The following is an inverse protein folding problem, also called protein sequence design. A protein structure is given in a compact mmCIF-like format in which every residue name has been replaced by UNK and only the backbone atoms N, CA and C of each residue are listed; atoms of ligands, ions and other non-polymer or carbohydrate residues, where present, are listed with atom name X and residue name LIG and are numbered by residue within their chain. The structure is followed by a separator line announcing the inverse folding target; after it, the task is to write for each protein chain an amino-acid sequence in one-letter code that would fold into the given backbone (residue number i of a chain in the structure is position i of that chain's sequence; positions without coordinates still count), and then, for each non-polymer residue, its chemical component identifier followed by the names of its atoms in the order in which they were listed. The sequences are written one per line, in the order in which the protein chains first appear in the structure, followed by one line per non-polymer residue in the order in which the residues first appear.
data_IF_884132523921
#
_entry.id   IF_884132523921
#
_cell.length_a   1.000
_cell.length_b   1.000
_cell.length_c   1.000
_cell.angle_alpha   90.00
_cell.angle_beta   90.00
_cell.angle_gamma   90.00
#
_symmetry.space_group_name_H-M   'P 1'
#
loop_
_entity.id
_entity.type
_entity.pdbx_description
1 polymer ?
#
# COMPACT_ATOMS: atom_id res chain seq x y z
N UNK A 1 -13.09 -18.81 26.87
CA UNK A 1 -12.67 -18.95 25.64
C UNK A 1 -13.51 -18.39 24.61
N UNK A 2 -13.01 -17.36 23.95
CA UNK A 2 -13.61 -16.64 22.92
C UNK A 2 -12.27 -17.01 21.95
N UNK A 3 -12.20 -17.25 20.81
CA UNK A 3 -11.39 -17.45 19.93
C UNK A 3 -12.29 -16.14 19.31
N UNK A 4 -11.74 -15.09 18.92
CA UNK A 4 -11.77 -14.37 17.86
C UNK A 4 -10.65 -14.73 16.94
N UNK A 5 -11.04 -15.56 15.79
CA UNK A 5 -10.70 -16.07 14.34
C UNK A 5 -11.12 -15.00 13.73
N UNK A 6 -9.71 -14.24 13.61
CA UNK A 6 -10.10 -13.02 12.25
C UNK A 6 -9.63 -13.92 11.34
N UNK A 7 -11.39 -13.70 10.62
CA UNK A 7 -10.89 -14.35 8.99
C UNK A 7 -10.55 -13.03 8.73
N UNK A 8 -9.17 -13.34 7.60
CA UNK A 8 -8.49 -12.25 7.11
C UNK A 8 -9.23 -12.50 5.64
N UNK A 9 -9.69 -10.82 5.27
CA UNK A 9 -10.46 -9.99 4.55
C UNK A 9 -9.89 -10.76 3.41
N UNK A 10 -8.59 -11.65 3.16
CA UNK A 10 -7.37 -11.68 1.59
C UNK A 10 -8.72 -13.27 1.50
N UNK A 11 -8.83 -13.91 2.57
CA UNK A 11 -9.64 -14.96 2.26
C UNK A 11 -11.06 -15.12 1.73
N UNK A 12 -11.56 -13.86 1.52
CA UNK A 12 -13.13 -13.18 0.79
C UNK A 12 -13.16 -12.78 -0.20
N UNK A 13 -11.90 -12.23 -1.00
CA UNK A 13 -11.54 -11.57 -2.41
C UNK A 13 -11.12 -12.96 -3.30
N UNK A 14 -10.52 -14.12 -2.64
CA UNK A 14 -10.23 -15.23 -3.33
C UNK A 14 -11.56 -16.45 -3.94
N UNK A 15 -12.32 -15.96 -3.44
CA UNK A 15 -13.69 -17.02 -2.88
C UNK A 15 -15.02 -16.39 -4.00
N UNK A 16 -14.84 -15.38 -4.57
CA UNK A 16 -15.97 -14.60 -5.81
C UNK A 16 -15.32 -15.34 -6.82
N UNK A 17 -14.84 -16.36 -7.38
CA UNK A 17 -14.92 -16.69 -8.94
C UNK A 17 -16.23 -17.67 -8.86
N UNK A 18 -17.36 -17.40 -8.69
CA UNK A 18 -18.13 -18.05 -9.08
C UNK A 18 -18.63 -18.39 -10.47
N UNK A 19 -18.33 -19.09 -11.36
CA UNK A 19 -19.70 -19.23 -12.43
C UNK A 19 -20.53 -19.05 -12.90
N UNK A 20 -20.99 -17.93 -13.91
CA UNK A 20 -22.19 -17.60 -14.10
C UNK A 20 -22.73 -18.35 -15.38
N UNK A 21 -23.77 -19.17 -15.52
CA UNK A 21 -24.12 -19.89 -17.18
C UNK A 21 -24.68 -18.66 -17.51
N UNK A 22 -24.47 -18.49 -18.81
CA UNK A 22 -24.86 -17.80 -19.74
C UNK A 22 -26.79 -17.83 -20.07
N UNK A 23 -27.43 -16.83 -19.69
CA UNK A 23 -29.09 -16.77 -19.75
C UNK A 23 -28.61 -15.20 -20.18
N UNK A 24 -28.67 -14.79 -22.01
CA UNK A 24 -29.75 -13.67 -22.94
C UNK A 24 -30.98 -12.99 -22.18
N UNK A 25 -30.09 -12.01 -21.47
CA UNK A 25 -32.32 -11.04 -21.44
C UNK A 25 -31.44 -9.96 -22.20
N UNK A 26 -32.17 -9.22 -23.01
CA UNK A 26 -31.84 -8.20 -23.64
C UNK A 26 -32.60 -7.55 -22.56
N UNK A 27 -32.37 -6.19 -21.76
CA UNK A 27 -32.79 -5.15 -21.06
C UNK A 27 -32.00 -4.14 -21.02
N UNK A 28 -32.54 -3.04 -22.02
CA UNK A 28 -31.72 -2.03 -22.15
C UNK A 28 -32.04 -1.23 -20.56
N UNK A 29 -30.95 -1.29 -19.91
CA UNK A 29 -30.23 -0.42 -19.16
C UNK A 29 -29.46 0.28 -18.60
N UNK A 30 -30.13 1.92 -19.05
CA UNK A 30 -28.62 2.53 -18.76
C UNK A 30 -27.66 1.87 -17.88
N UNK A 31 -26.38 1.34 -18.53
CA UNK A 31 -25.00 1.51 -17.94
C UNK A 31 -25.06 2.91 -16.97
N UNK A 32 -25.28 2.46 -15.67
CA UNK A 32 -24.67 3.71 -14.68
C UNK A 32 -23.37 3.36 -15.15
N UNK A 33 -22.66 4.06 -15.41
CA UNK A 33 -20.93 4.64 -15.29
C UNK A 33 -21.10 5.61 -14.29
N UNK A 34 -20.27 4.64 -13.34
CA UNK A 34 -20.08 5.45 -12.00
C UNK A 34 -19.33 6.02 -12.31
N UNK A 35 -18.81 6.98 -12.56
CA UNK A 35 -17.83 7.76 -12.97
C UNK A 35 -16.79 7.88 -11.63
N UNK A 36 -15.93 7.37 -12.00
CA UNK A 36 -14.57 7.04 -10.86
C UNK A 36 -14.96 8.41 -9.76
N UNK A 37 -14.90 7.62 -8.17
CA UNK A 37 -14.66 8.72 -7.39
C UNK A 37 -13.33 9.26 -7.22
N UNK A 38 -13.48 10.86 -7.56
CA UNK A 38 -12.92 12.20 -7.90
C UNK A 38 -11.57 11.76 -7.11
N UNK A 39 -11.01 10.64 -6.37
CA UNK A 39 -9.96 10.57 -5.86
C UNK A 39 -9.41 8.83 -6.11
N UNK A 40 -9.58 8.31 -6.90
CA UNK A 40 -9.49 7.05 -7.16
C UNK A 40 -8.54 6.53 -7.53
N UNK A 41 -7.61 6.17 -7.32
CA UNK A 41 -6.09 5.95 -7.94
C UNK A 41 -6.21 4.73 -9.07
N UNK A 42 -5.58 5.34 -9.73
CA UNK A 42 -4.79 4.35 -11.27
C UNK A 42 -4.37 2.95 -10.63
N UNK A 43 -5.27 2.25 -11.26
CA UNK A 43 -4.49 0.43 -10.74
C UNK A 43 -3.20 0.34 -11.93
N UNK A 44 -2.04 1.13 -12.19
CA UNK A 44 -1.13 1.12 -13.41
C UNK A 44 -0.13 -0.01 -12.96
N UNK A 45 0.16 -0.15 -11.78
CA UNK A 45 1.49 -0.67 -11.35
C UNK A 45 2.49 -0.10 -11.08
N UNK A 46 2.61 1.32 -11.28
CA UNK A 46 3.53 2.52 -11.03
C UNK A 46 3.32 3.25 -9.82
N UNK A 47 3.57 4.02 -9.53
CA UNK A 47 4.19 4.92 -8.11
C UNK A 47 4.32 5.71 -8.61
N UNK A 48 3.22 7.01 -8.56
CA UNK A 48 3.80 8.07 -9.11
C UNK A 48 2.91 9.10 -7.47
N UNK A 49 2.81 10.63 -7.78
CA UNK A 49 2.55 11.37 -6.91
C UNK A 49 1.33 11.14 -6.54
N UNK A 50 0.50 10.46 -7.66
CA UNK A 50 -0.99 10.28 -7.01
C UNK A 50 -1.25 8.64 -6.08
N UNK A 51 -0.10 7.71 -6.53
CA UNK A 51 0.02 6.57 -5.40
C UNK A 51 0.25 7.08 -3.94
N UNK A 52 1.40 8.82 -3.82
CA UNK A 52 2.29 8.44 -2.72
C UNK A 52 0.75 9.47 -1.69
N UNK A 53 -0.15 10.06 -2.86
CA UNK A 53 -0.96 11.01 -1.70
C UNK A 53 -2.35 9.84 -1.33
N UNK A 54 -2.59 8.87 -2.09
CA UNK A 54 -3.00 8.28 -1.76
C UNK A 54 -2.59 7.03 -0.32
N UNK A 55 -1.57 6.97 -0.38
CA UNK A 55 -0.36 6.34 1.10
C UNK A 55 -0.95 7.24 2.29
N UNK A 56 -0.77 8.74 1.75
CA UNK A 56 -1.48 9.13 3.19
C UNK A 56 -2.47 9.75 3.32
N UNK A 57 -3.19 9.50 2.61
CA UNK A 57 -4.62 9.64 3.02
C UNK A 57 -5.16 8.80 3.41
N UNK A 58 -4.33 7.44 3.03
CA UNK A 58 -4.85 5.22 4.01
C UNK A 58 -4.34 5.60 5.25
N UNK A 59 -2.99 6.22 5.16
CA UNK A 59 -2.79 6.25 6.47
C UNK A 59 -3.23 6.64 7.97
N UNK A 60 -3.55 8.43 6.91
CA UNK A 60 -4.75 9.11 7.63
C UNK A 60 -5.47 8.42 8.53
N UNK A 61 -6.33 7.83 7.50
CA UNK A 61 -8.05 6.82 7.37
C UNK A 61 -7.40 5.83 8.42
N UNK A 62 -7.11 5.03 8.62
CA UNK A 62 -6.10 4.16 9.40
C UNK A 62 -5.47 4.23 10.80
N UNK A 63 -5.20 5.38 10.98
CA UNK A 63 -4.28 5.96 12.02
C UNK A 63 -4.19 7.41 11.76
N UNK A 64 -5.24 7.83 12.47
CA UNK A 64 -5.91 9.52 12.72
C UNK A 64 -4.92 10.14 13.16
N UNK A 65 -4.70 9.88 14.23
CA UNK A 65 -3.21 10.49 15.11
C UNK A 65 -1.63 10.29 13.74
N UNK A 66 -1.73 10.08 13.10
CA UNK A 66 -0.65 9.98 11.91
C UNK A 66 -0.47 11.73 11.49
N UNK A 67 -1.99 11.98 11.00
CA UNK A 67 -1.68 13.44 10.61
C UNK A 67 -0.58 14.24 9.65
N UNK A 68 -0.82 12.94 8.65
CA UNK A 68 0.34 13.39 7.69
C UNK A 68 -0.58 14.43 6.47
N UNK A 69 0.33 15.47 6.29
CA UNK A 69 -0.26 16.62 4.93
C UNK A 69 0.18 15.11 3.61
N UNK A 70 -1.27 15.65 2.99
CA UNK A 70 -1.58 14.80 1.61
C UNK A 70 -1.17 16.04 0.76
N UNK A 71 0.31 15.88 0.33
CA UNK A 71 1.01 16.26 -0.45
C UNK A 71 1.32 15.74 -1.84
N UNK A 72 1.41 14.49 -1.85
CA UNK A 72 1.88 13.71 -2.83
C UNK A 72 3.36 13.28 -2.81
N UNK A 73 3.70 13.91 -1.69
CA UNK A 73 5.17 13.25 -2.07
C UNK A 73 6.17 12.48 -0.63
N UNK A 74 6.55 11.71 -1.20
CA UNK A 74 7.60 10.66 0.15
C UNK A 74 8.87 11.50 0.15
N UNK A 75 8.65 11.95 1.45
CA UNK A 75 10.38 13.06 1.30
C UNK A 75 11.38 12.40 1.58
N UNK A 76 12.39 12.65 1.65
CA UNK A 76 13.70 12.50 1.94
C UNK A 76 14.09 11.34 2.00
N UNK A 77 14.49 10.37 0.92
CA UNK A 77 14.58 8.70 1.36
C UNK A 77 15.91 9.08 0.36
N UNK A 78 16.74 7.75 0.78
CA UNK A 78 18.33 7.44 0.27
C UNK A 78 18.29 7.26 -1.40
N UNK A 79 18.83 8.15 -2.02
CA UNK A 79 18.88 7.77 -3.61
C UNK A 79 19.42 6.53 -3.62
N UNK A 80 20.53 5.83 -3.06
CA UNK A 80 20.97 4.36 -3.49
C UNK A 80 19.50 3.78 -3.75
N UNK A 81 18.54 3.38 -3.24
CA UNK A 81 17.30 2.92 -2.99
C UNK A 81 16.71 3.07 -4.31
N UNK A 82 16.76 4.46 -5.38
CA UNK A 82 16.34 4.21 -6.14
C UNK A 82 16.30 3.01 -7.69
N UNK A 83 17.43 2.76 -7.41
CA UNK A 83 18.10 1.90 -8.63
C UNK A 83 17.15 -0.01 -7.96
N UNK A 84 16.55 -0.08 -7.02
CA UNK A 84 16.36 -0.73 -6.49
C UNK A 84 14.31 -0.61 -6.82
N UNK A 85 13.85 0.47 -7.31
CA UNK A 85 12.95 0.89 -6.99
C UNK A 85 11.96 1.19 -8.48
N UNK A 86 12.45 0.73 -9.65
CA UNK A 86 12.33 1.75 -10.58
C UNK A 86 10.63 1.82 -11.05
N UNK A 87 9.80 1.11 -10.28
CA UNK A 87 8.51 1.05 -10.24
C UNK A 87 8.15 2.77 -10.01
N UNK A 88 9.01 3.14 -9.16
CA UNK A 88 8.35 4.72 -8.59
C UNK A 88 9.17 5.43 -9.66
N UNK A 89 7.87 6.17 -10.22
CA UNK A 89 8.22 7.26 -11.42
C UNK A 89 8.09 8.74 -10.97
N UNK A 90 7.50 8.88 -9.53
CA UNK A 90 7.74 10.14 -9.04
C UNK A 90 6.73 10.23 -7.87
N UNK A 91 7.18 11.18 -7.22
CA UNK A 91 6.34 11.31 -5.93
C UNK A 91 6.93 10.92 -4.90
N UNK A 92 8.51 10.67 -5.12
CA UNK A 92 9.42 10.16 -3.92
C UNK A 92 10.69 11.50 -3.87
N UNK A 93 11.36 12.08 -2.88
CA UNK A 93 12.43 12.95 -2.84
C UNK A 93 13.09 12.08 -2.61
N UNK A 94 14.37 11.83 -3.68
CA UNK A 94 15.95 11.21 -3.50
C UNK A 94 16.80 12.00 -2.85
N UNK A 95 17.38 11.86 -2.19
CA UNK A 95 18.14 12.50 -1.57
C UNK A 95 19.85 11.62 -1.01
N UNK A 96 20.50 12.59 -0.99
CA UNK A 96 22.53 11.80 -0.63
C UNK A 96 22.11 11.31 0.39
N UNK A 97 22.46 9.69 0.58
CA UNK A 97 22.14 9.10 2.58
C UNK A 97 22.45 10.37 3.43
N UNK A 98 23.48 10.60 3.76
CA UNK A 98 23.65 11.59 4.64
C UNK A 98 22.92 12.48 4.57
N UNK A 99 22.01 12.94 3.80
CA UNK A 99 20.94 13.84 4.13
C UNK A 99 19.40 13.13 4.29
N UNK A 100 19.42 12.17 4.19
CA UNK A 100 17.86 11.59 4.47
C UNK A 100 18.04 11.22 5.67
N UNK A 101 16.42 12.09 5.83
CA UNK A 101 16.03 12.11 7.39
C UNK A 101 14.75 11.02 7.45
N UNK A 102 13.94 10.63 6.27
CA UNK A 102 13.03 9.30 6.12
C UNK A 102 11.56 10.74 5.99
N UNK A 103 10.88 9.22 5.89
CA UNK A 103 9.09 10.06 5.81
C UNK A 103 8.02 9.51 6.75
N UNK A 104 7.58 10.05 7.38
CA UNK A 104 6.59 9.86 8.29
C UNK A 104 5.52 8.77 7.87
N UNK A 105 5.01 8.99 6.62
CA UNK A 105 4.40 8.09 5.72
C UNK A 105 4.68 6.48 5.63
N UNK A 106 5.88 6.38 5.32
CA UNK A 106 6.55 5.08 5.41
C UNK A 106 6.32 5.05 6.29
N UNK A 107 6.89 5.27 8.13
CA UNK A 107 6.76 4.93 8.65
C UNK A 107 5.69 4.52 9.56
N UNK A 108 4.19 4.54 9.15
CA UNK A 108 3.10 4.84 9.33
C UNK A 108 3.40 3.35 8.68
N UNK A 109 3.01 3.44 7.25
CA UNK A 109 3.30 2.24 6.17
C UNK A 109 3.83 0.82 6.92
N UNK A 110 4.98 1.35 7.50
CA UNK A 110 5.78 -0.13 7.83
C UNK A 110 4.43 -0.50 9.28
N UNK A 111 4.39 0.59 10.27
CA UNK A 111 3.39 -0.02 11.45
C UNK A 111 2.22 -0.89 10.55
N UNK A 112 1.70 -0.29 9.66
CA UNK A 112 0.04 -0.87 9.13
C UNK A 112 0.88 -2.23 8.42
N UNK A 113 1.67 -2.49 7.92
CA UNK A 113 2.60 -3.96 7.77
C UNK A 113 2.65 -4.69 8.33
N UNK A 114 3.37 -4.51 9.79
CA UNK A 114 3.65 -5.07 10.67
C UNK A 114 2.81 -5.46 11.74
N UNK A 115 1.61 -5.02 11.66
CA UNK A 115 0.32 -5.32 12.11
C UNK A 115 -0.45 -6.47 11.47
N UNK A 116 -0.24 -6.82 9.88
CA UNK A 116 -0.94 -7.59 9.12
C UNK A 116 0.17 -8.90 9.40
N UNK A 117 0.67 -8.65 10.37
CA UNK A 117 1.66 -10.19 10.10
C UNK A 117 2.97 -10.14 11.93
N UNK A 118 1.58 -10.51 12.88
CA UNK A 118 2.18 -9.94 14.35
C UNK A 118 2.86 -11.20 14.08
N UNK A 119 2.70 -12.62 14.19
CA UNK A 119 4.09 -13.99 14.14
C UNK A 119 5.43 -13.47 13.46
N UNK A 120 5.36 -13.08 12.78
CA UNK A 120 6.28 -12.43 11.84
C UNK A 120 7.63 -12.11 12.83
N UNK A 121 6.76 -10.53 13.86
CA UNK A 121 7.62 -9.67 14.30
C UNK A 121 7.29 -9.99 15.45
N UNK A 122 6.38 -10.52 16.81
CA UNK A 122 6.66 -10.94 17.69
C UNK A 122 7.62 -10.23 18.71
N UNK A 123 8.74 -10.15 18.12
CA UNK A 123 10.26 -10.33 19.20
C UNK A 123 10.44 -8.58 18.55
N UNK A 124 10.00 -8.04 17.73
CA UNK A 124 10.88 -6.73 17.33
C UNK A 124 9.88 -5.50 17.77
N UNK A 125 10.50 -5.23 19.39
CA UNK A 125 10.02 -4.20 20.11
C UNK A 125 10.26 -2.73 19.46
N UNK A 126 10.73 -2.66 18.10
CA UNK A 126 10.74 -1.97 17.00
C UNK A 126 10.11 -0.57 17.40
N UNK A 127 8.64 -0.46 17.52
CA UNK A 127 8.31 0.38 17.20
C UNK A 127 7.70 1.56 18.80
N UNK A 128 8.43 1.10 19.75
CA UNK A 128 8.60 1.70 21.09
C UNK A 128 9.67 2.50 21.47
N UNK A 129 10.69 2.36 20.83
CA UNK A 129 11.99 2.64 20.78
C UNK A 129 12.73 3.40 20.38
N UNK A 130 12.43 3.30 18.80
CA UNK A 130 13.11 4.16 17.60
C UNK A 130 12.02 4.72 16.82
N UNK A 131 11.34 6.28 16.85
CA UNK A 131 10.37 6.55 16.01
C UNK A 131 11.43 6.60 14.56
N UNK A 132 12.48 6.65 14.46
CA UNK A 132 13.33 7.17 12.57
C UNK A 132 12.87 5.45 12.30
N UNK A 133 13.19 4.36 12.58
CA UNK A 133 12.38 2.51 11.96
C UNK A 133 11.42 2.89 11.14
N UNK A 134 11.11 2.81 10.06
CA UNK A 134 10.14 3.28 8.88
C UNK A 134 10.25 4.37 8.18
N UNK A 135 11.22 5.41 8.52
CA UNK A 135 10.95 6.34 7.87
C UNK A 135 11.73 6.22 6.36
N UNK A 136 12.88 5.21 5.95
CA UNK A 136 13.28 4.71 5.05
C UNK A 136 12.56 3.68 4.31
N UNK A 137 12.49 3.88 2.90
CA UNK A 137 12.16 2.77 2.14
C UNK A 137 13.72 2.13 2.59
N UNK A 138 13.22 0.58 3.14
CA UNK A 138 14.27 -0.52 3.14
C UNK A 138 13.67 -1.92 2.21
N UNK A 139 14.92 -2.67 2.33
CA UNK A 139 14.73 -4.14 1.56
C UNK A 139 13.24 -4.75 2.50
N UNK A 140 12.66 -4.11 3.79
CA UNK A 140 11.90 -4.45 4.78
C UNK A 140 10.63 -4.56 4.09
N UNK A 141 10.73 -2.97 3.69
CA UNK A 141 9.17 -2.37 3.53
C UNK A 141 8.75 -3.01 2.07
N UNK A 142 9.99 -3.43 0.96
CA UNK A 142 9.23 -3.70 0.16
C UNK A 142 9.43 -5.33 0.12
N UNK A 143 9.90 -6.34 0.81
CA UNK A 143 9.47 -7.38 1.10
C UNK A 143 8.37 -7.37 1.72
N UNK A 144 8.11 -6.65 2.99
CA UNK A 144 6.42 -6.81 3.72
C UNK A 144 5.60 -6.76 2.43
N UNK A 145 5.95 -5.67 1.73
CA UNK A 145 4.48 -5.11 0.60
C UNK A 145 4.28 -6.25 -0.05
N UNK A 146 5.27 -7.44 -0.73
CA UNK A 146 5.05 -8.32 -1.87
C UNK A 146 4.37 -9.39 -0.40
N UNK A 147 5.45 -9.67 0.08
CA UNK A 147 4.09 -10.76 1.47
C UNK A 147 2.77 -10.38 1.48
N UNK A 148 2.54 -8.80 1.70
CA UNK A 148 1.25 -8.77 2.27
C UNK A 148 0.36 -9.38 1.25
N UNK A 149 0.96 -9.33 -0.55
CA UNK A 149 0.29 -9.53 -1.52
C UNK A 149 0.17 -11.15 -2.00
N UNK A 150 0.57 -11.77 -1.08
CA UNK A 150 1.31 -13.16 -1.36
C UNK A 150 2.12 -13.29 -2.78
N UNK A 151 2.95 -12.41 -3.17
CA UNK A 151 3.99 -12.24 -4.11
C UNK A 151 5.22 -12.56 -3.54
N UNK A 152 6.18 -12.98 -4.82
CA UNK A 152 7.42 -13.55 -4.39
C UNK A 152 8.03 -11.84 -3.74
N UNK A 153 8.80 -12.60 -3.00
CA UNK A 153 9.48 -11.80 -1.43
C UNK A 153 11.00 -11.18 -2.43
N UNK A 154 10.96 -10.38 -3.25
CA UNK A 154 12.09 -9.71 -3.77
C UNK A 154 12.63 -8.59 -3.34
N UNK A 155 13.39 -7.67 -3.37
CA UNK A 155 13.70 -6.44 -2.73
C UNK A 155 14.19 -5.71 -3.98
N UNK A 156 13.18 -5.40 -4.79
CA UNK A 156 13.00 -4.55 -5.79
C UNK A 156 11.44 -4.55 -6.29
N UNK A 157 11.20 -3.20 -6.39
CA UNK A 157 10.00 -2.59 -6.78
C UNK A 157 9.85 -1.73 -8.37
N UNK A 158 10.07 -3.40 -9.24
CA UNK A 158 9.91 -2.76 -10.48
C UNK A 158 8.65 -2.44 -10.99
N UNK A 159 8.68 -2.13 -12.24
CA UNK A 159 7.67 -1.23 -13.00
C UNK A 159 7.18 -1.89 -14.36
N UNK A 160 5.56 -1.73 -14.55
CA UNK A 160 4.39 -1.94 -13.79
C UNK A 160 4.39 -3.08 -12.61
N UNK A 161 4.34 -2.82 -11.66
CA UNK A 161 4.24 -3.77 -10.22
C UNK A 161 3.26 -4.29 -10.24
N UNK A 162 3.29 -5.50 -10.25
CA UNK A 162 1.95 -6.24 -9.48
C UNK A 162 1.03 -5.98 -7.90
N UNK A 163 2.51 -5.75 -7.06
CA UNK A 163 2.51 -5.60 -5.83
C UNK A 163 1.75 -3.82 -5.88
N UNK A 164 2.34 -2.63 -6.51
CA UNK A 164 1.87 -1.51 -6.29
C UNK A 164 0.44 -1.29 -6.88
N UNK A 165 -0.12 -2.27 -7.88
CA UNK A 165 -0.91 -2.14 -8.52
C UNK A 165 -1.83 -2.32 -7.20
N UNK A 166 -2.09 -4.01 -6.64
CA UNK A 166 -2.40 -4.49 -5.50
C UNK A 166 -2.46 -3.31 -4.07
N UNK A 167 -1.63 -2.32 -3.98
CA UNK A 167 -1.61 -1.36 -2.62
C UNK A 167 -2.65 -0.55 -3.44
N UNK A 168 -2.67 0.00 -4.64
CA UNK A 168 -3.32 0.84 -5.35
C UNK A 168 -5.13 0.75 -5.34
N UNK A 169 -4.97 -0.84 -5.50
CA UNK A 169 -6.75 -1.39 -5.33
C UNK A 169 -7.26 -1.69 -3.84
N UNK A 170 -6.31 -1.83 -3.16
CA UNK A 170 -6.15 -1.79 -1.27
C UNK A 170 -6.61 -0.54 -0.80
N UNK A 171 -5.92 0.87 -1.40
CA UNK A 171 -5.93 1.83 -1.08
C UNK A 171 -7.62 2.76 -1.66
N UNK A 172 -7.99 2.47 -2.58
CA UNK A 172 -9.01 2.55 -3.00
C UNK A 172 -10.83 2.25 -2.53
N UNK A 173 -10.19 1.03 -2.47
CA UNK A 173 -11.40 0.15 -1.26
C UNK A 173 -11.57 0.97 -0.09
N UNK A 174 -10.44 1.24 0.40
CA UNK A 174 -10.65 1.88 1.81
C UNK A 174 -10.33 3.67 2.17
N UNK A 175 -10.78 3.68 1.02
CA UNK A 175 -11.05 5.05 0.60
C UNK A 175 -12.15 5.44 0.24
N UNK A 176 -12.62 4.41 -0.94
CA UNK A 176 -13.84 4.85 -0.81
C UNK A 176 -15.01 4.20 -0.18
N UNK A 177 -14.91 3.16 1.14
CA UNK A 177 -16.07 3.21 1.82
C UNK A 177 -16.03 4.35 3.10
#
# INVERSE_FOLDING_TARGET
ANEHSGISRRKLLRTTAIAVPAASVLAFGSTLVTAPAANALKQDGWWGPETSAGLQRFMNRLFPEANLTVDGVITSQPDYYASNCPGITGGWEWVPEKQATGSLALSWMLRWLVYNFPDTYRNINFFREDPTLGKFITFRHVTLLHRHYGLDETHRLDGPSPTIASFQEEMNWWLEG
#
